data_IF_431724589116
#
_entry.id   IF_431724589116
#
_cell.length_a   1.000
_cell.length_b   1.000
_cell.length_c   1.000
_cell.angle_alpha   90.00
_cell.angle_beta   90.00
_cell.angle_gamma   90.00
#
_symmetry.space_group_name_H-M   'P 1'
#
loop_
_entity.id
_entity.type
_entity.pdbx_description
1 polymer ?
#
# COMPACT_ATOMS: atom_id res chain seq x y z
N UNK A 1 21.13 -46.15 -53.17
CA UNK A 1 21.65 -45.85 -51.94
C UNK A 1 21.01 -44.20 -51.77
N UNK A 2 19.88 -44.22 -51.61
CA UNK A 2 19.46 -42.81 -51.39
C UNK A 2 20.18 -42.53 -49.88
N UNK A 3 21.15 -41.37 -49.97
CA UNK A 3 21.42 -40.46 -49.21
C UNK A 3 19.88 -39.66 -48.70
N UNK A 4 19.12 -40.18 -47.01
CA UNK A 4 18.50 -39.36 -46.70
C UNK A 4 18.88 -38.20 -46.09
N UNK A 5 19.10 -37.09 -46.81
CA UNK A 5 18.98 -35.84 -46.60
C UNK A 5 17.56 -35.37 -45.55
N UNK A 6 17.84 -35.90 -44.01
CA UNK A 6 17.13 -35.29 -43.58
C UNK A 6 17.48 -33.43 -43.48
N UNK A 7 16.04 -33.04 -43.60
CA UNK A 7 16.04 -31.55 -44.13
C UNK A 7 15.93 -30.96 -42.82
N UNK A 8 15.77 -32.03 -41.54
CA UNK A 8 15.50 -30.88 -39.92
C UNK A 8 16.79 -30.63 -40.05
N UNK A 9 17.01 -29.32 -39.41
CA UNK A 9 18.37 -28.76 -38.47
C UNK A 9 18.61 -29.26 -37.72
N UNK A 10 19.78 -29.33 -37.02
CA UNK A 10 20.05 -30.18 -35.74
C UNK A 10 19.46 -29.00 -34.81
N UNK A 11 18.97 -30.08 -33.22
CA UNK A 11 19.04 -29.40 -32.43
C UNK A 11 19.61 -28.47 -32.00
N UNK A 12 18.85 -27.34 -31.50
CA UNK A 12 19.23 -26.09 -31.05
C UNK A 12 20.62 -26.60 -29.94
N UNK A 13 21.82 -25.80 -29.88
CA UNK A 13 22.63 -25.92 -28.78
C UNK A 13 22.47 -24.96 -27.35
N UNK A 14 21.66 -24.03 -27.70
CA UNK A 14 20.90 -23.21 -26.82
C UNK A 14 19.69 -23.76 -26.24
N UNK A 15 19.73 -23.71 -25.27
CA UNK A 15 18.58 -24.38 -24.10
C UNK A 15 17.58 -22.71 -24.30
N UNK A 16 16.38 -22.96 -24.05
CA UNK A 16 15.24 -21.68 -24.03
C UNK A 16 15.64 -20.64 -23.16
N UNK A 17 16.27 -20.85 -21.99
CA UNK A 17 16.83 -20.08 -21.16
C UNK A 17 18.02 -19.16 -21.69
N UNK A 18 18.63 -19.81 -22.53
CA UNK A 18 19.82 -18.95 -23.12
C UNK A 18 19.11 -18.28 -24.17
N UNK A 19 18.33 -18.40 -24.86
CA UNK A 19 17.41 -17.44 -26.00
C UNK A 19 17.04 -16.30 -25.54
N UNK A 20 16.85 -16.27 -24.25
CA UNK A 20 16.55 -15.00 -23.19
C UNK A 20 17.62 -13.79 -23.45
N UNK A 21 18.69 -14.51 -23.37
CA UNK A 21 19.64 -13.20 -23.17
C UNK A 21 19.86 -12.93 -24.69
N UNK A 22 19.06 -13.37 -25.66
CA UNK A 22 19.01 -12.47 -27.20
C UNK A 22 17.83 -12.20 -27.31
N UNK A 23 17.20 -11.85 -26.43
CA UNK A 23 15.84 -10.94 -26.55
C UNK A 23 16.11 -9.57 -26.26
N UNK A 24 15.68 -8.86 -26.75
CA UNK A 24 16.09 -7.02 -26.55
C UNK A 24 15.35 -7.12 -25.25
N UNK A 25 15.76 -6.39 -24.35
CA UNK A 25 15.07 -5.68 -23.59
C UNK A 25 13.74 -5.55 -23.63
N UNK A 26 12.61 -5.59 -22.81
CA UNK A 26 11.34 -4.99 -23.23
C UNK A 26 11.49 -3.65 -23.23
N UNK A 27 10.30 -3.36 -23.84
CA UNK A 27 10.09 -1.59 -23.65
C UNK A 27 9.78 -0.92 -22.33
N UNK A 28 10.17 -0.27 -21.70
CA UNK A 28 9.49 0.60 -20.63
C UNK A 28 8.52 0.90 -20.50
N UNK A 29 7.90 0.41 -19.07
CA UNK A 29 6.16 0.75 -18.68
C UNK A 29 6.07 2.03 -18.81
N UNK A 30 5.04 2.69 -19.24
CA UNK A 30 5.25 4.39 -18.61
C UNK A 30 5.15 4.49 -17.84
N UNK A 31 5.24 5.40 -17.15
CA UNK A 31 5.27 6.10 -15.93
C UNK A 31 3.76 6.42 -15.32
N UNK A 32 3.61 5.93 -13.86
CA UNK A 32 2.61 6.22 -13.07
C UNK A 32 1.72 7.69 -13.00
N UNK A 33 0.62 7.64 -13.36
CA UNK A 33 -0.03 9.13 -13.39
C UNK A 33 -0.97 9.65 -12.19
N UNK A 34 -0.99 10.65 -11.76
CA UNK A 34 -1.89 10.87 -10.58
C UNK A 34 -3.05 11.96 -11.16
N UNK A 35 -4.17 11.65 -10.75
CA UNK A 35 -5.23 12.44 -11.79
C UNK A 35 -6.64 12.72 -10.94
N UNK A 36 -6.52 14.10 -10.87
CA UNK A 36 -7.26 14.40 -9.42
C UNK A 36 -8.95 15.05 -10.14
N UNK A 37 -9.89 14.75 -9.41
CA UNK A 37 -11.37 14.91 -9.85
C UNK A 37 -11.65 16.72 -10.01
N UNK A 38 -12.34 17.04 -11.10
CA UNK A 38 -12.34 18.35 -11.34
C UNK A 38 -13.36 18.93 -10.52
N UNK A 39 -13.03 20.06 -10.03
CA UNK A 39 -11.67 20.67 -10.27
C UNK A 39 -10.45 20.55 -10.25
N UNK A 40 -9.16 20.27 -11.17
CA UNK A 40 -7.69 20.17 -11.06
C UNK A 40 -7.47 21.16 -9.61
N UNK A 41 -6.57 20.94 -8.76
CA UNK A 41 -6.27 21.55 -7.94
C UNK A 41 -5.06 22.55 -8.39
N UNK A 42 -5.07 23.81 -8.24
CA UNK A 42 -4.09 24.87 -8.93
C UNK A 42 -2.69 24.77 -8.13
N UNK A 43 -2.52 24.56 -6.64
CA UNK A 43 -1.74 24.45 -5.68
C UNK A 43 -1.53 22.81 -5.48
N UNK A 44 -0.14 22.55 -5.40
CA UNK A 44 0.24 21.03 -4.69
C UNK A 44 -0.61 21.06 -3.15
N UNK A 45 -1.50 19.82 -3.39
CA UNK A 45 -2.17 20.24 -1.60
C UNK A 45 -1.43 19.57 -0.83
N UNK A 46 -1.17 19.95 0.93
CA UNK A 46 -0.24 19.90 1.91
C UNK A 46 -1.05 19.79 3.03
N UNK A 47 -1.82 18.34 3.00
CA UNK A 47 -2.45 17.93 4.57
C UNK A 47 -1.56 18.21 5.32
N UNK A 48 -2.34 18.31 6.59
CA UNK A 48 -1.75 17.99 7.87
C UNK A 48 -1.01 16.50 7.99
N UNK A 49 -1.57 15.61 7.82
CA UNK A 49 -1.54 13.83 7.58
C UNK A 49 -1.95 13.35 6.10
N UNK A 50 -1.03 12.53 6.16
CA UNK A 50 -1.29 11.59 4.75
C UNK A 50 -1.38 10.31 5.33
N UNK A 51 -2.60 9.74 5.27
CA UNK A 51 -2.99 8.01 5.51
C UNK A 51 -2.80 7.70 4.34
N UNK A 52 -2.18 6.49 4.02
CA UNK A 52 -1.87 5.40 2.90
C UNK A 52 -2.31 4.46 3.42
N UNK A 53 -3.34 3.88 3.43
CA UNK A 53 -3.94 2.13 3.35
C UNK A 53 -3.39 1.30 2.03
N UNK A 54 -2.31 0.30 2.99
CA UNK A 54 -1.69 -0.63 1.68
C UNK A 54 -2.59 -2.38 1.84
N UNK A 55 -2.71 -2.58 3.09
CA UNK A 55 -3.03 -3.75 4.20
C UNK A 55 -4.55 -4.04 3.85
N UNK A 56 -5.06 -5.19 3.77
CA UNK A 56 -6.26 -5.29 3.18
C UNK A 56 -6.97 -4.92 4.84
N UNK A 57 -7.22 -5.14 5.83
CA UNK A 57 -7.82 -4.54 6.99
C UNK A 57 -7.86 -3.50 6.96
N UNK A 58 -6.92 -2.34 6.68
CA UNK A 58 -6.49 -0.71 6.92
C UNK A 58 -7.57 -0.23 5.62
N UNK A 59 -7.43 -0.99 4.27
CA UNK A 59 -8.10 -0.65 2.89
C UNK A 59 -9.80 -1.15 3.66
N UNK A 60 -10.28 -1.77 4.31
CA UNK A 60 -11.91 -2.45 4.70
C UNK A 60 -12.30 -1.37 5.83
N UNK A 61 -11.28 -0.50 6.44
CA UNK A 61 -11.57 0.55 7.79
C UNK A 61 -11.90 1.62 6.94
N UNK A 62 -11.73 2.13 5.84
CA UNK A 62 -11.56 3.21 5.51
C UNK A 62 -12.50 3.21 4.33
N UNK A 63 -12.27 1.98 3.86
CA UNK A 63 -14.49 1.59 2.62
C UNK A 63 -15.30 2.10 3.25
N UNK A 64 -15.60 1.51 4.55
CA UNK A 64 -16.61 1.90 5.16
C UNK A 64 -16.68 3.27 5.85
N UNK A 65 -15.95 3.95 6.55
CA UNK A 65 -15.92 5.49 6.37
C UNK A 65 -16.72 6.11 5.49
N UNK A 66 -18.06 6.66 6.16
CA UNK A 66 -18.89 7.66 5.19
C UNK A 66 -18.38 8.81 4.69
N UNK A 67 -17.49 9.47 5.56
CA UNK A 67 -16.88 10.91 5.34
C UNK A 67 -16.02 11.41 4.82
N UNK A 68 -16.23 10.91 3.50
CA UNK A 68 -14.70 11.33 2.93
C UNK A 68 -15.26 11.20 1.33
N UNK A 69 -14.23 12.21 0.73
CA UNK A 69 -14.75 12.61 -0.81
C UNK A 69 -13.92 12.68 -1.57
N UNK A 70 -14.08 11.82 -2.61
CA UNK A 70 -12.75 10.88 -3.70
C UNK A 70 -12.56 12.47 -4.49
N UNK A 71 -10.81 12.68 -4.41
CA UNK A 71 -10.60 13.62 -5.47
C UNK A 71 -9.61 13.45 -6.19
N UNK A 72 -9.08 11.87 -6.22
CA UNK A 72 -8.11 11.70 -7.18
C UNK A 72 -8.27 10.00 -6.84
N UNK A 73 -7.07 9.49 -8.36
CA UNK A 73 -7.03 8.54 -8.49
C UNK A 73 -5.15 8.29 -9.03
N UNK A 74 -4.68 7.07 -8.51
CA UNK A 74 -3.33 6.99 -9.43
C UNK A 74 -3.70 5.89 -10.58
N UNK A 75 -3.00 6.59 -11.55
CA UNK A 75 -3.45 5.52 -12.64
C UNK A 75 -1.85 4.75 -12.69
N UNK A 76 -2.08 3.32 -12.61
CA UNK A 76 -1.19 2.58 -13.06
C UNK A 76 -1.14 1.77 -14.51
N UNK A 77 -0.10 2.21 -15.19
CA UNK A 77 -0.46 1.35 -16.63
C UNK A 77 -0.91 -0.02 -17.04
N UNK A 78 0.29 -0.69 -16.09
CA UNK A 78 -0.20 -2.35 -16.01
C UNK A 78 -0.66 -2.74 -15.24
N UNK A 79 -2.31 -2.09 -14.77
CA UNK A 79 -2.82 -2.38 -14.12
C UNK A 79 -4.47 -2.27 -15.03
N UNK A 80 -5.28 -3.73 -15.43
CA UNK A 80 -6.53 -3.79 -16.02
C UNK A 80 -7.55 -3.28 -15.54
N UNK A 81 -8.59 -1.81 -15.49
CA UNK A 81 -9.74 -1.48 -15.34
C UNK A 81 -10.65 -2.44 -15.59
N UNK A 82 -10.89 -3.52 -16.26
CA UNK A 82 -11.39 -3.93 -16.74
C UNK A 82 -11.79 -4.93 -15.39
N UNK A 83 -13.71 -5.11 -14.83
CA UNK A 83 -14.00 -5.27 -14.02
C UNK A 83 -14.20 -4.55 -12.70
N UNK A 84 -13.50 -3.04 -13.07
CA UNK A 84 -13.93 -1.93 -12.06
C UNK A 84 -15.67 -1.22 -11.83
N UNK A 85 -15.98 -1.15 -10.91
CA UNK A 85 -17.07 -0.90 -10.75
C UNK A 85 -17.05 1.00 -11.25
N UNK A 86 -18.03 1.75 -11.47
CA UNK A 86 -18.72 2.83 -11.46
C UNK A 86 -18.46 3.43 -10.61
N UNK A 87 -18.64 3.15 -9.20
CA UNK A 87 -18.25 3.75 -7.94
C UNK A 87 -17.60 2.86 -7.22
N UNK A 88 -16.64 3.71 -6.16
CA UNK A 88 -14.93 2.81 -5.75
C UNK A 88 -15.97 1.61 -4.90
N UNK A 89 -15.73 -0.03 -5.13
CA UNK A 89 -15.93 -0.81 -4.44
C UNK A 89 -14.67 -1.45 -3.71
N UNK A 90 -14.70 -2.05 -3.14
CA UNK A 90 -13.80 -3.22 -2.12
C UNK A 90 -12.51 -3.23 -3.26
N UNK A 91 -13.64 -4.28 -4.34
CA UNK A 91 -12.75 -5.32 -5.34
C UNK A 91 -12.30 -4.65 -6.17
N UNK A 92 -12.31 -3.82 -6.70
CA UNK A 92 -11.42 -2.48 -7.62
C UNK A 92 -10.43 -2.51 -7.50
N UNK A 93 -9.73 -2.54 -8.56
CA UNK A 93 -7.80 -2.83 -8.40
C UNK A 93 -7.47 -1.50 -8.89
N UNK A 94 -8.00 -0.45 -7.83
CA UNK A 94 -7.79 0.95 -7.94
C UNK A 94 -6.73 1.26 -6.38
N UNK A 95 -6.17 2.44 -6.90
CA UNK A 95 -5.26 3.65 -5.99
C UNK A 95 -6.47 4.73 -5.62
N UNK A 96 -7.47 5.29 -5.24
CA UNK A 96 -7.98 6.35 -5.07
C UNK A 96 -7.25 7.01 -4.06
N UNK A 97 -7.86 8.20 -4.12
CA UNK A 97 -7.60 9.20 -3.06
C UNK A 97 -8.37 10.07 -2.43
N UNK A 98 -8.71 10.13 -1.38
CA UNK A 98 -9.78 10.65 -0.64
C UNK A 98 -9.46 11.91 0.75
N UNK A 99 -10.26 12.72 0.42
CA UNK A 99 -9.82 13.99 1.69
C UNK A 99 -11.00 13.60 2.36
N UNK A 100 -10.64 13.46 3.86
CA UNK A 100 -11.70 13.79 4.93
C UNK A 100 -11.64 15.12 5.63
N UNK A 101 -13.21 15.57 5.52
CA UNK A 101 -13.87 17.38 6.26
C UNK A 101 -13.37 16.84 7.48
N UNK A 102 -12.42 16.65 8.45
CA UNK A 102 -12.91 16.78 9.87
C UNK A 102 -12.12 17.95 10.45
N UNK A 103 -13.12 18.56 10.71
CA UNK A 103 -12.64 20.01 11.58
C UNK A 103 -11.58 20.80 10.70
N UNK A 104 -10.80 21.68 11.05
CA UNK A 104 -9.65 22.78 10.14
C UNK A 104 -8.38 21.97 9.59
N UNK A 105 -8.15 20.90 10.30
CA UNK A 105 -7.21 19.72 9.02
C UNK A 105 -7.22 18.84 8.33
N UNK A 106 -6.73 19.40 7.21
CA UNK A 106 -6.73 18.46 5.97
C UNK A 106 -6.21 17.22 5.95
N UNK A 107 -6.60 16.54 6.52
CA UNK A 107 -6.55 14.96 5.83
C UNK A 107 -6.47 14.31 4.85
N UNK A 108 -5.56 13.42 4.23
CA UNK A 108 -5.97 13.03 2.78
C UNK A 108 -5.75 11.01 3.06
N UNK A 109 -6.64 10.69 2.31
CA UNK A 109 -6.42 9.22 2.62
C UNK A 109 -6.30 8.50 0.99
N UNK A 110 -5.17 7.83 1.08
CA UNK A 110 -4.72 7.05 -0.07
C UNK A 110 -5.09 5.64 0.25
N UNK A 111 -6.24 5.00 -0.79
CA UNK A 111 -6.58 3.12 -0.47
C UNK A 111 -5.82 2.67 -1.52
N UNK A 112 -4.84 2.07 -1.36
CA UNK A 112 -4.15 1.44 -2.33
C UNK A 112 -5.11 -0.15 -2.45
N UNK A 113 -5.58 -0.33 -3.34
CA UNK A 113 -6.53 -1.71 -3.80
C UNK A 113 -5.59 -2.65 -4.77
N UNK A 114 -5.30 -2.03 -5.62
CA UNK A 114 -4.30 -2.78 -6.58
C UNK A 114 -2.73 -3.33 -5.63
N UNK A 115 -2.31 -4.22 -6.54
CA UNK A 115 -0.77 -4.41 -5.90
C UNK A 115 0.22 -4.07 -7.09
N UNK A 116 0.71 -3.11 -6.01
CA UNK A 116 2.11 -2.83 -6.64
C UNK A 116 3.25 -3.55 -6.72
N UNK A 117 3.84 -3.80 -8.04
CA UNK A 117 5.22 -4.38 -8.02
C UNK A 117 5.88 -3.64 -7.04
N UNK A 118 7.14 -4.27 -6.74
CA UNK A 118 8.00 -3.67 -5.92
C UNK A 118 9.16 -2.94 -7.36
N UNK A 119 9.63 -3.05 -8.05
CA UNK A 119 9.90 -2.65 -8.94
C UNK A 119 9.17 -1.31 -9.46
N UNK A 120 7.54 -1.14 -9.22
CA UNK A 120 7.41 0.12 -9.30
C UNK A 120 7.17 0.87 -8.12
N UNK A 121 7.14 0.58 -6.63
CA UNK A 121 6.98 0.87 -5.74
C UNK A 121 7.62 2.26 -5.39
N UNK A 122 8.90 2.42 -6.04
CA UNK A 122 9.48 3.82 -5.97
C UNK A 122 8.95 4.98 -6.47
N UNK A 123 8.92 4.52 -7.78
CA UNK A 123 7.89 5.66 -8.71
C UNK A 123 6.56 6.20 -8.29
N UNK A 124 6.04 5.12 -7.66
CA UNK A 124 4.36 5.41 -6.97
C UNK A 124 5.06 6.25 -5.39
N UNK A 125 5.96 5.59 -4.83
CA UNK A 125 6.26 6.44 -3.40
C UNK A 125 6.25 7.98 -3.72
N UNK A 126 7.09 7.93 -4.80
CA UNK A 126 7.29 9.29 -5.16
C UNK A 126 6.16 10.27 -5.92
N UNK A 127 5.79 9.80 -6.46
CA UNK A 127 4.47 10.29 -7.24
C UNK A 127 3.52 10.81 -5.97
N UNK A 128 3.42 9.80 -5.02
CA UNK A 128 2.12 10.32 -3.73
C UNK A 128 3.04 11.18 -2.08
N UNK A 129 4.67 11.20 -3.03
CA UNK A 129 5.05 12.04 -2.06
C UNK A 129 5.86 13.01 -2.50
N UNK A 130 5.86 14.13 -2.27
CA UNK A 130 6.69 15.98 -2.84
C UNK A 130 6.27 16.37 -3.76
N UNK A 131 5.69 15.58 -4.78
CA UNK A 131 5.24 16.40 -6.52
C UNK A 131 4.02 17.17 -5.74
N UNK A 132 2.83 16.59 -6.24
CA UNK A 132 1.50 17.12 -5.96
C UNK A 132 0.79 17.15 -4.67
N UNK A 133 1.48 16.36 -3.97
CA UNK A 133 1.20 16.14 -2.10
C UNK A 133 1.86 15.97 -1.59
N UNK A 134 2.68 16.98 -0.62
CA UNK A 134 3.23 17.74 0.05
C UNK A 134 2.83 17.77 1.59
N UNK A 135 2.92 16.27 2.33
CA UNK A 135 2.41 16.04 3.81
C UNK A 135 2.90 16.85 4.37
N UNK A 136 2.47 17.24 5.89
CA UNK A 136 3.62 17.36 6.99
C UNK A 136 3.96 15.99 7.84
N UNK A 137 3.10 15.11 7.80
CA UNK A 137 3.07 13.86 8.28
C UNK A 137 2.41 12.30 7.74
N UNK A 138 3.16 11.63 7.51
CA UNK A 138 2.55 10.47 6.92
C UNK A 138 2.54 9.25 7.47
N UNK A 139 0.94 8.33 7.53
CA UNK A 139 0.86 7.45 8.52
C UNK A 139 0.70 5.97 7.06
N UNK A 140 1.53 5.18 7.42
CA UNK A 140 1.10 4.01 6.24
C UNK A 140 0.97 2.87 6.85
N UNK A 141 -0.40 1.91 6.15
CA UNK A 141 -1.14 1.04 7.25
C UNK A 141 -0.20 0.04 5.83
N UNK A 142 -0.18 -1.36 6.60
CA UNK A 142 0.85 -2.31 5.84
C UNK A 142 0.38 -3.54 6.97
N UNK A 143 0.11 -4.56 5.86
CA UNK A 143 0.64 -5.92 6.81
C UNK A 143 1.69 -6.56 7.10
N UNK A 144 1.88 -7.53 7.83
CA UNK A 144 3.41 -8.35 7.98
C UNK A 144 3.21 -9.40 7.40
N UNK A 145 3.84 -9.26 6.29
CA UNK A 145 4.29 -10.98 5.65
C UNK A 145 4.96 -11.70 6.18
N UNK A 146 4.17 -12.95 6.68
CA UNK A 146 4.83 -14.12 7.25
C UNK A 146 6.78 -14.06 6.97
N UNK A 147 6.79 -14.26 5.81
CA UNK A 147 7.89 -14.90 4.91
C UNK A 147 9.31 -13.90 5.45
N UNK A 148 8.84 -12.49 5.68
CA UNK A 148 9.72 -11.28 5.76
C UNK A 148 9.72 -11.31 7.25
N UNK A 149 9.54 -11.78 8.40
CA UNK A 149 9.44 -11.73 9.58
C UNK A 149 10.35 -12.66 10.53
N UNK A 150 11.06 -11.69 11.18
CA UNK A 150 12.02 -13.25 12.32
C UNK A 150 11.64 -13.36 13.26
N UNK A 151 10.72 -14.70 13.35
CA UNK A 151 10.37 -15.37 14.74
C UNK A 151 8.97 -15.62 14.58
N UNK A 152 8.44 -16.43 15.38
CA UNK A 152 6.89 -16.99 15.50
C UNK A 152 5.81 -16.40 15.17
N UNK A 153 4.95 -15.99 14.24
CA UNK A 153 3.42 -15.37 14.11
C UNK A 153 2.76 -16.68 13.85
N UNK A 154 2.05 -16.62 15.03
CA UNK A 154 0.78 -17.50 15.56
C UNK A 154 -0.37 -16.34 14.70
N UNK A 155 -1.00 -17.41 13.86
CA UNK A 155 -2.17 -16.81 13.05
C UNK A 155 -3.28 -16.61 14.29
N UNK A 156 -3.67 -16.82 15.26
CA UNK A 156 -4.69 -16.85 16.47
C UNK A 156 -4.15 -15.48 17.04
N UNK A 157 -2.60 -14.95 17.07
CA UNK A 157 -2.64 -13.95 17.88
C UNK A 157 -2.55 -12.42 16.74
N UNK A 158 -2.93 -11.20 17.63
CA UNK A 158 -2.69 -10.39 16.97
C UNK A 158 -2.25 -9.13 17.64
N UNK A 159 -1.39 -8.95 16.37
CA UNK A 159 -0.20 -7.89 16.85
C UNK A 159 -0.10 -6.32 15.96
N UNK A 160 0.45 -5.65 16.40
CA UNK A 160 0.35 -4.33 15.71
C UNK A 160 2.06 -3.85 16.17
N UNK A 161 2.88 -3.40 15.30
CA UNK A 161 4.28 -2.93 15.29
C UNK A 161 4.19 -1.49 14.59
N UNK A 162 5.72 -0.62 15.31
CA UNK A 162 5.87 0.27 14.31
C UNK A 162 7.43 0.63 13.85
N UNK A 163 7.38 1.47 13.07
CA UNK A 163 8.30 1.82 12.40
C UNK A 163 8.34 3.70 11.73
N UNK A 164 9.33 4.35 12.19
CA UNK A 164 9.25 5.53 12.41
C UNK A 164 10.29 6.24 11.09
N UNK A 165 10.02 7.39 10.76
CA UNK A 165 11.13 7.87 10.53
C UNK A 165 12.29 8.59 11.70
N UNK A 166 13.40 9.10 11.38
CA UNK A 166 14.43 10.52 12.43
C UNK A 166 13.48 11.09 12.38
N UNK A 167 12.80 12.44 11.88
CA UNK A 167 12.14 12.95 12.25
C UNK A 167 11.11 13.04 13.21
N UNK A 168 10.13 12.25 13.20
CA UNK A 168 9.06 11.70 13.96
C UNK A 168 9.66 11.25 15.06
N UNK A 169 10.85 10.31 15.06
CA UNK A 169 10.94 9.70 16.48
C UNK A 169 11.64 11.20 17.47
N UNK A 170 12.64 12.18 16.50
CA UNK A 170 13.36 13.38 17.66
C UNK A 170 12.07 13.87 18.14
N UNK A 171 10.88 14.19 17.38
CA UNK A 171 9.40 14.62 18.19
C UNK A 171 9.23 13.89 19.12
N UNK A 172 9.10 12.42 18.99
CA UNK A 172 8.43 11.71 20.13
C UNK A 172 9.42 11.86 21.35
N UNK A 173 10.72 12.04 20.74
CA UNK A 173 11.90 11.95 22.54
C UNK A 173 12.11 13.53 22.78
N UNK A 174 11.19 14.13 22.73
CA UNK A 174 11.07 15.78 22.60
C UNK A 174 11.28 15.48 24.40
N UNK A 175 12.29 16.40 24.70
CA UNK A 175 12.56 16.77 26.32
C UNK A 175 11.42 17.62 26.78
N UNK A 176 11.24 17.26 27.95
CA UNK A 176 9.67 18.07 28.61
C UNK A 176 8.66 18.00 28.38
N UNK A 177 7.77 16.81 29.16
CA UNK A 177 6.34 17.00 29.06
C UNK A 177 5.36 16.85 27.75
N UNK A 178 5.40 15.87 26.90
CA UNK A 178 4.26 15.79 26.33
C UNK A 178 4.62 15.32 24.58
N UNK A 179 6.08 15.07 23.78
CA UNK A 179 6.34 14.15 22.18
C UNK A 179 5.37 13.49 22.07
N UNK A 180 4.56 14.16 20.95
CA UNK A 180 3.50 13.62 20.34
C UNK A 180 3.62 12.28 19.05
N UNK A 181 4.43 11.30 19.38
CA UNK A 181 4.75 10.19 18.66
C UNK A 181 3.75 9.91 17.73
N UNK A 182 2.76 10.13 16.56
CA UNK A 182 1.59 9.79 16.28
C UNK A 182 1.10 8.43 16.69
N UNK A 183 1.64 7.64 16.76
CA UNK A 183 1.44 5.95 17.71
C UNK A 183 1.86 5.90 18.85
N UNK A 184 0.95 6.19 19.92
CA UNK A 184 2.19 5.87 21.28
C UNK A 184 1.57 4.38 21.60
N UNK A 185 2.01 3.66 22.52
CA UNK A 185 2.42 2.63 23.07
C UNK A 185 2.18 1.26 21.93
N UNK A 186 2.24 1.59 20.79
CA UNK A 186 2.65 0.39 20.03
C UNK A 186 4.16 0.35 19.96
N UNK A 187 4.66 -0.75 19.91
CA UNK A 187 5.79 -1.56 19.92
C UNK A 187 6.48 -1.12 18.85
N UNK A 188 7.78 -1.51 18.46
CA UNK A 188 8.71 -1.17 17.27
C UNK A 188 8.60 -2.29 16.78
N UNK A 189 8.74 -2.27 15.54
CA UNK A 189 9.12 -3.69 14.65
C UNK A 189 10.47 -4.36 14.84
N UNK A 190 10.57 -5.53 15.35
CA UNK A 190 11.37 -6.52 15.75
C UNK A 190 12.51 -6.43 15.04
N UNK A 191 13.97 -6.34 15.56
CA UNK A 191 15.23 -5.98 14.66
C UNK A 191 15.71 -7.97 14.35
N UNK A 192 15.47 -7.75 12.43
CA UNK A 192 16.23 -8.70 11.68
C UNK A 192 15.03 -9.21 11.16
N UNK A 193 14.05 -8.53 11.13
CA UNK A 193 12.79 -8.75 10.11
C UNK A 193 12.84 -7.64 9.60
N UNK A 194 12.13 -7.68 8.07
CA UNK A 194 12.11 -7.16 7.03
C UNK A 194 10.61 -6.36 6.30
N UNK A 195 11.11 -5.41 6.10
CA UNK A 195 9.73 -4.85 5.24
C UNK A 195 10.01 -4.40 3.54
N UNK A 196 9.53 -4.93 2.53
CA UNK A 196 9.58 -4.69 1.38
C UNK A 196 8.01 -3.80 0.83
N UNK A 197 8.62 -4.11 -0.63
CA UNK A 197 7.34 -3.31 -1.31
C UNK A 197 6.92 -1.96 -1.31
N UNK A 198 5.91 -1.20 -1.88
CA UNK A 198 5.37 -0.44 -1.40
C UNK A 198 5.20 0.65 0.10
N UNK A 199 5.14 0.14 1.04
CA UNK A 199 5.41 0.60 2.22
C UNK A 199 6.85 0.78 2.56
N UNK A 200 7.49 0.29 2.25
CA UNK A 200 9.15 0.26 2.59
C UNK A 200 9.45 1.76 1.71
N UNK A 201 9.43 1.44 0.12
CA UNK A 201 9.13 1.98 -0.94
C UNK A 201 8.62 3.48 -0.15
N UNK A 202 7.33 3.84 0.70
CA UNK A 202 6.88 5.33 1.12
C UNK A 202 7.88 5.65 2.20
N UNK A 203 8.03 4.61 3.20
CA UNK A 203 8.81 5.51 4.74
C UNK A 203 9.94 5.77 4.05
N UNK A 204 10.99 4.88 3.03
CA UNK A 204 12.09 5.60 2.86
C UNK A 204 11.73 7.05 2.18
N UNK A 205 11.00 7.15 0.95
CA UNK A 205 10.56 8.45 0.68
C UNK A 205 10.65 9.46 1.94
N UNK A 206 9.98 9.32 2.49
CA UNK A 206 9.70 10.26 4.04
C UNK A 206 11.11 10.42 4.73
N UNK A 207 12.01 9.47 4.94
CA UNK A 207 13.06 9.96 5.31
C UNK A 207 14.10 10.51 4.51
N UNK A 208 13.85 10.09 3.01
CA UNK A 208 14.84 11.33 2.07
C UNK A 208 14.55 12.54 2.34
N UNK A 209 13.38 12.91 2.50
CA UNK A 209 12.75 13.86 2.13
C UNK A 209 12.01 14.59 3.93
N UNK A 210 12.89 13.94 4.65
CA UNK A 210 12.73 15.21 5.91
C UNK A 210 11.19 15.16 6.32
N UNK A 211 10.47 14.18 5.74
CA UNK A 211 8.92 14.15 6.24
C UNK A 211 8.84 13.28 7.46
N UNK A 212 7.89 13.58 8.25
CA UNK A 212 7.25 13.12 9.62
C UNK A 212 6.60 11.66 9.19
N UNK A 213 7.45 10.17 9.38
CA UNK A 213 6.47 8.97 8.46
C UNK A 213 6.32 8.26 10.04
N UNK A 214 5.22 7.16 9.77
CA UNK A 214 4.92 5.96 10.91
C UNK A 214 4.84 5.18 9.79
N UNK A 215 5.27 4.13 9.87
CA UNK A 215 5.03 2.55 9.43
C UNK A 215 4.13 1.53 10.16
N UNK A 216 2.97 1.76 10.45
CA UNK A 216 2.05 0.67 11.17
C UNK A 216 1.76 -0.54 10.32
N UNK A 217 2.37 -1.57 11.07
CA UNK A 217 2.44 -3.33 10.46
C UNK A 217 1.36 -3.93 10.97
N UNK A 218 0.53 -4.56 10.86
CA UNK A 218 -0.64 -5.41 11.42
C UNK A 218 -0.01 -6.86 10.77
N UNK A 219 -0.70 -7.84 12.17
CA UNK A 219 -0.78 -9.55 11.46
C UNK A 219 -1.99 -9.89 12.81
N UNK A 220 -2.87 -11.21 11.92
CA UNK A 220 -2.52 -11.69 10.77
C UNK A 220 -2.69 -10.09 9.43
N UNK A 221 -2.43 -10.56 8.41
CA UNK A 221 -2.58 -10.34 6.99
C UNK A 221 -4.07 -9.68 6.78
N UNK A 222 -5.26 -11.08 7.50
CA UNK A 222 -6.51 -11.02 7.59
C UNK A 222 -7.18 -11.32 8.98
N UNK A 223 -8.19 -10.74 8.99
CA UNK A 223 -8.67 -10.67 9.76
C UNK A 223 -10.10 -9.88 11.00
N UNK A 224 -11.15 -10.28 11.14
CA UNK A 224 -12.19 -8.97 12.28
C UNK A 224 -11.33 -8.86 13.70
N UNK A 225 -10.73 -9.50 13.99
CA UNK A 225 -9.72 -9.29 15.50
C UNK A 225 -8.65 -8.51 14.99
N UNK A 226 -8.04 -8.40 13.76
CA UNK A 226 -6.76 -7.45 13.06
C UNK A 226 -7.28 -5.74 12.80
N UNK A 227 -8.51 -5.89 12.30
CA UNK A 227 -9.36 -4.65 12.11
C UNK A 227 -9.83 -4.26 13.10
N UNK A 228 -10.38 -5.10 13.93
CA UNK A 228 -10.67 -4.29 15.40
C UNK A 228 -9.69 -3.05 16.40
N UNK A 229 -8.43 -4.25 16.37
CA UNK A 229 -7.36 -3.73 17.03
C UNK A 229 -6.76 -2.46 16.19
N UNK A 230 -6.49 -2.25 15.25
CA UNK A 230 -6.17 -1.44 14.10
C UNK A 230 -6.96 0.13 14.30
N UNK A 231 -8.85 -0.30 14.09
CA UNK A 231 -9.78 0.50 15.00
C UNK A 231 -9.94 1.51 15.91
N UNK A 232 -9.00 0.33 17.09
CA UNK A 232 -8.87 1.23 18.17
C UNK A 232 -7.81 1.96 18.44
N UNK A 233 -6.83 1.24 17.60
CA UNK A 233 -5.36 2.55 17.74
C UNK A 233 -5.92 3.68 16.35
N UNK A 234 -6.36 3.46 15.62
CA UNK A 234 -6.96 4.75 14.56
C UNK A 234 -7.73 5.69 15.67
N UNK A 235 -8.45 5.48 15.98
CA UNK A 235 -9.46 5.95 16.88
C UNK A 235 -8.86 6.63 18.01
N UNK A 236 -7.94 6.20 18.60
CA UNK A 236 -7.13 6.57 20.62
C UNK A 236 -6.65 7.69 19.52
N UNK A 237 -5.08 7.27 18.65
CA UNK A 237 -4.28 8.19 18.44
C UNK A 237 -4.55 9.02 17.11
N UNK A 238 -5.22 8.85 16.29
CA UNK A 238 -5.30 8.89 14.89
C UNK A 238 -6.42 9.93 14.34
N UNK A 239 -7.36 9.64 14.71
CA UNK A 239 -8.76 10.29 13.93
C UNK A 239 -9.76 10.44 15.69
N UNK A 240 -9.67 10.74 16.76
CA UNK A 240 -10.36 10.81 18.07
C UNK A 240 -11.68 11.85 17.42
N UNK A 241 -11.62 12.24 16.33
CA UNK A 241 -13.30 12.74 16.24
C UNK A 241 -14.15 11.86 15.00
N UNK A 242 -13.40 10.44 14.58
CA UNK A 242 -14.46 10.01 13.26
C UNK A 242 -14.85 9.12 13.80
N UNK A 243 -16.55 8.98 13.59
CA UNK A 243 -17.03 7.55 13.66
C UNK A 243 -16.67 6.60 12.96
N UNK A 244 -16.05 6.00 13.79
CA UNK A 244 -15.19 4.63 12.46
C UNK A 244 -16.59 3.33 12.60
N UNK A 245 -17.45 3.69 13.00
CA UNK A 245 -19.19 2.74 13.37
C UNK A 245 -18.89 1.67 12.03
N UNK A 246 -18.53 0.73 11.59
CA UNK A 246 -18.60 0.18 10.71
C UNK A 246 -20.23 -1.13 10.22
N UNK A 247 -20.76 0.11 10.15
CA UNK A 247 -22.62 -0.79 9.44
C UNK A 247 -22.18 -2.22 8.62
N UNK A 248 -21.76 -3.17 9.03
CA UNK A 248 -21.71 -4.62 7.92
C UNK A 248 -21.47 -5.76 9.09
N UNK A 249 -22.02 -7.10 8.59
CA UNK A 249 -21.28 -8.16 9.28
C UNK A 249 -19.99 -8.47 8.78
N UNK A 250 -18.82 -8.11 9.89
CA UNK A 250 -17.10 -8.24 9.65
C UNK A 250 -17.14 -9.38 9.08
N UNK A 251 -17.69 -10.49 8.92
CA UNK A 251 -17.59 -11.85 8.48
C UNK A 251 -17.30 -12.25 6.99
N UNK A 252 -18.09 -11.78 6.21
CA UNK A 252 -18.91 -12.75 4.97
C UNK A 252 -17.95 -11.59 3.99
N UNK A 253 -18.21 -10.54 4.15
CA UNK A 253 -17.26 -9.43 2.58
C UNK A 253 -16.10 -9.29 2.84
N UNK A 254 -15.56 -9.13 4.10
CA UNK A 254 -14.52 -9.26 4.49
C UNK A 254 -13.37 -10.35 3.62
N UNK A 255 -13.88 -11.70 3.97
CA UNK A 255 -13.14 -12.62 3.68
C UNK A 255 -13.24 -13.25 2.26
N UNK A 256 -14.13 -12.76 1.66
CA UNK A 256 -14.33 -12.67 -0.41
C UNK A 256 -13.41 -11.41 -0.55
N UNK A 257 -13.24 -10.40 -0.33
CA UNK A 257 -12.20 -9.28 -0.49
C UNK A 257 -10.76 -9.85 -0.28
N UNK A 258 -10.74 -10.73 1.02
CA UNK A 258 -8.97 -10.81 1.58
C UNK A 258 -8.57 -11.92 0.65
N UNK A 259 -9.59 -12.38 0.19
CA UNK A 259 -9.39 -13.65 -0.93
C UNK A 259 -8.50 -13.11 -2.51
N UNK A 260 -9.22 -11.90 -2.80
CA UNK A 260 -9.08 -11.62 -4.29
C UNK A 260 -7.99 -10.56 -4.42
N UNK A 261 -8.07 -9.88 -3.22
CA UNK A 261 -5.91 -8.88 -3.18
C UNK A 261 -5.09 -10.16 -3.06
N UNK A 262 -4.89 -11.05 -2.94
CA UNK A 262 -3.45 -12.31 -2.82
C UNK A 262 -3.34 -13.14 -4.22
N UNK A 263 -4.49 -12.96 -5.02
CA UNK A 263 -4.19 -14.06 -6.30
C UNK A 263 -3.02 -13.65 -6.90
N UNK A 264 -1.95 -14.34 -6.90
CA UNK A 264 -0.63 -13.66 -7.48
C UNK A 264 -0.93 -13.51 -8.80
N UNK A 265 -0.46 -12.93 -10.13
CA UNK A 265 -0.69 -12.54 -11.34
C UNK A 265 -0.03 -13.35 -12.29
N UNK A 266 0.76 -14.92 -11.56
CA UNK A 266 1.19 -15.79 -12.61
C UNK A 266 0.47 -16.20 -12.87
N UNK A 267 -1.00 -16.64 -13.16
CA UNK A 267 -1.38 -17.79 -13.97
C UNK A 267 -2.18 -17.17 -14.88
N UNK A 268 -2.09 -15.97 -15.85
CA UNK A 268 -2.47 -15.31 -16.51
C UNK A 268 -1.88 -15.16 -17.87
N UNK A 269 -0.49 -16.09 -17.77
CA UNK A 269 0.52 -15.49 -19.32
C UNK A 269 1.01 -16.89 -19.86
N UNK A 270 -0.07 -18.30 -19.21
CA UNK A 270 0.27 -19.51 -19.87
C UNK A 270 -1.08 -19.87 -20.27
N UNK A 271 -1.42 -19.64 -21.24
CA UNK A 271 -2.31 -19.87 -22.27
C UNK A 271 -2.54 -20.01 -23.72
#
# INVERSE_FOLDING_TARGET
MEDVLTELPPPSRFFEEDLNNFTPPAPPLPSPSLIFSNPKPDKPLRPSLLIIAVSSPSIHIFHHLSSKTLIGSVILPEITFSGSSTEPSLGDKSCNIYTFNVADDSIILVSVQCLIAAERSHIVAKLLIADQIIPERVLILDSIQSRNFRGKLSPDETFVYKLETSSEKREGLGEGNGGSSLLKGIDYFPSGSLVDGLAAALLGRCQMKNIKGTLCLSWPEFGGPVVSLLKSILHKSVLPGLNLSINGGIGDEYSRFSWTKDRPVYSEFYT
#
